data_IF_410153466204
#
_entry.id   IF_410153466204
#
_cell.length_a   1.000
_cell.length_b   1.000
_cell.length_c   1.000
_cell.angle_alpha   90.00
_cell.angle_beta   90.00
_cell.angle_gamma   90.00
#
_symmetry.space_group_name_H-M   'P 1'
#
loop_
_entity.id
_entity.type
_entity.pdbx_description
1 polymer ?
#
# COMPACT_ATOMS: atom_id res chain seq x y z
N UNK A 1 -28.97 2.05 -19.32
CA UNK A 1 -28.20 0.87 -19.16
C UNK A 1 -26.59 1.16 -18.39
N UNK A 2 -26.12 -0.16 -17.63
CA UNK A 2 -25.02 -0.25 -16.87
C UNK A 2 -24.49 -1.27 -17.84
N UNK A 3 -23.00 -1.13 -18.46
CA UNK A 3 -21.91 -1.79 -18.83
C UNK A 3 -21.00 -2.19 -18.04
N UNK A 4 -20.50 -3.34 -17.66
CA UNK A 4 -19.70 -3.80 -16.74
C UNK A 4 -18.54 -3.99 -17.93
N UNK A 5 -17.10 -3.10 -17.79
CA UNK A 5 -16.07 -3.17 -18.64
C UNK A 5 -15.23 -4.19 -17.42
N UNK A 6 -14.45 -5.31 -17.98
CA UNK A 6 -13.07 -5.63 -16.75
C UNK A 6 -12.55 -5.70 -17.99
N UNK A 7 -11.49 -5.05 -17.00
CA UNK A 7 -9.52 -5.13 -17.64
C UNK A 7 -9.38 -6.20 -18.60
N UNK A 8 -8.51 -5.95 -19.86
CA UNK A 8 -8.52 -6.71 -21.02
C UNK A 8 -7.26 -6.96 -19.84
N UNK A 9 -6.76 -8.36 -20.69
CA UNK A 9 -5.86 -9.56 -20.18
C UNK A 9 -4.45 -8.82 -21.21
N UNK A 10 -3.51 -8.80 -19.95
CA UNK A 10 -1.92 -8.54 -21.10
C UNK A 10 -1.88 -8.97 -22.70
N UNK A 11 -1.93 -10.75 -22.59
CA UNK A 11 -2.00 -10.86 -23.85
C UNK A 11 -2.56 -10.58 -24.77
N UNK A 12 -4.00 -9.78 -24.90
CA UNK A 12 -4.95 -9.13 -25.49
C UNK A 12 -4.55 -7.45 -25.83
N UNK A 13 -3.96 -7.36 -24.65
CA UNK A 13 -3.05 -5.67 -25.05
C UNK A 13 -1.87 -6.06 -26.11
N UNK A 14 -0.93 -7.10 -25.63
CA UNK A 14 0.23 -7.25 -26.62
C UNK A 14 0.31 -7.46 -27.73
N UNK A 15 -0.86 -8.68 -27.90
CA UNK A 15 -1.17 -8.78 -29.59
C UNK A 15 -1.93 -7.52 -30.32
N UNK A 16 -2.76 -6.86 -29.49
CA UNK A 16 -3.30 -5.38 -30.37
C UNK A 16 -1.94 -4.47 -30.55
N UNK A 17 -0.82 -4.51 -29.66
CA UNK A 17 0.09 -3.45 -29.87
C UNK A 17 0.93 -3.73 -30.55
N UNK A 18 1.12 -5.26 -30.99
CA UNK A 18 2.04 -5.54 -32.03
C UNK A 18 1.00 -5.52 -33.53
N UNK A 19 0.34 -5.61 -34.00
CA UNK A 19 -0.74 -5.25 -35.09
C UNK A 19 -0.53 -3.95 -35.35
N UNK A 20 -0.58 -2.89 -34.47
CA UNK A 20 -0.46 -1.49 -34.88
C UNK A 20 0.94 -1.07 -35.16
N UNK A 21 2.03 -1.64 -34.60
CA UNK A 21 3.47 -1.68 -34.74
C UNK A 21 3.83 -1.86 -36.21
N UNK A 22 3.36 -3.10 -36.22
CA UNK A 22 3.19 -3.81 -37.79
C UNK A 22 2.44 -3.24 -38.99
N UNK A 23 1.37 -2.68 -38.46
CA UNK A 23 0.42 -1.78 -39.51
C UNK A 23 1.26 -0.10 -39.81
N UNK A 24 1.81 0.23 -39.01
CA UNK A 24 2.92 2.00 -38.77
C UNK A 24 3.85 1.33 -39.31
N UNK A 25 4.76 -0.14 -39.15
CA UNK A 25 6.12 -0.11 -39.73
C UNK A 25 6.80 0.60 -38.61
N UNK A 26 6.94 0.37 -37.62
CA UNK A 26 7.26 0.11 -36.25
C UNK A 26 8.42 -0.84 -35.69
N UNK A 27 9.51 -0.91 -35.21
CA UNK A 27 10.48 -1.65 -34.85
C UNK A 27 10.20 -2.13 -33.12
N UNK A 28 9.26 -2.79 -32.48
CA UNK A 28 9.36 -3.08 -31.10
C UNK A 28 9.89 -4.07 -30.68
N UNK A 29 10.64 -4.08 -29.66
CA UNK A 29 11.08 -5.49 -29.12
C UNK A 29 9.51 -6.28 -28.46
N UNK A 30 9.33 -7.51 -28.50
CA UNK A 30 8.67 -8.49 -27.84
C UNK A 30 8.68 -8.11 -25.85
N UNK A 31 9.87 -7.83 -25.30
CA UNK A 31 9.68 -7.74 -23.71
C UNK A 31 9.27 -5.80 -24.07
N UNK A 32 8.96 -4.85 -24.68
CA UNK A 32 8.78 -3.78 -24.58
C UNK A 32 6.97 -3.78 -24.47
N UNK A 33 6.71 -4.78 -25.35
CA UNK A 33 5.04 -4.74 -25.12
C UNK A 33 4.55 -5.53 -24.03
N UNK A 34 5.60 -6.30 -23.48
CA UNK A 34 5.20 -6.92 -22.27
C UNK A 34 4.99 -5.47 -21.19
N UNK A 35 6.35 -4.75 -21.12
CA UNK A 35 6.51 -3.75 -20.27
C UNK A 35 5.21 -2.60 -20.71
N UNK A 36 4.80 -2.37 -21.61
CA UNK A 36 3.58 -1.53 -22.03
C UNK A 36 2.45 -1.83 -21.64
N UNK A 37 1.80 -3.24 -21.80
CA UNK A 37 0.98 -4.21 -21.16
C UNK A 37 1.04 -3.63 -19.63
N UNK A 38 2.04 -4.19 -18.84
CA UNK A 38 1.97 -4.29 -17.71
C UNK A 38 1.72 -2.67 -17.21
N UNK A 39 2.21 -1.55 -17.80
CA UNK A 39 1.78 -0.41 -17.48
C UNK A 39 0.36 -0.22 -17.47
N UNK A 40 -0.17 -0.31 -18.49
CA UNK A 40 -1.27 0.16 -19.15
C UNK A 40 -2.42 -1.05 -18.29
N UNK A 41 -2.28 -1.87 -17.07
CA UNK A 41 -3.03 -2.47 -16.26
C UNK A 41 -4.58 -3.16 -16.64
N UNK A 42 -4.45 -2.94 -17.93
CA UNK A 42 -5.65 -3.62 -18.64
C UNK A 42 -6.36 -2.50 -19.09
N UNK A 43 -6.01 -1.34 -19.31
CA UNK A 43 -6.70 -0.07 -20.29
C UNK A 43 -5.92 0.10 -21.81
N UNK A 44 -6.84 -0.30 -22.54
CA UNK A 44 -6.29 -0.91 -23.98
C UNK A 44 -5.79 1.40 -24.78
N UNK A 45 -6.93 1.84 -24.39
CA UNK A 45 -6.30 3.36 -24.48
C UNK A 45 -4.90 3.51 -24.16
N UNK A 46 -4.72 3.81 -22.60
CA UNK A 46 -3.38 3.49 -21.86
C UNK A 46 -2.39 3.20 -22.57
N UNK A 47 -2.68 2.05 -22.89
CA UNK A 47 -1.22 0.62 -23.67
C UNK A 47 -0.97 1.59 -25.19
N UNK A 48 -2.06 1.76 -25.44
CA UNK A 48 -2.15 2.49 -27.26
C UNK A 48 -1.38 3.98 -26.93
N UNK A 49 -1.56 4.83 -25.93
CA UNK A 49 -0.89 6.22 -25.48
C UNK A 49 0.12 5.81 -25.55
N UNK A 50 0.70 5.00 -24.37
CA UNK A 50 2.36 4.48 -24.13
C UNK A 50 2.87 3.99 -25.31
N UNK A 51 2.42 3.24 -26.19
CA UNK A 51 3.19 2.90 -27.41
C UNK A 51 3.45 4.61 -28.04
N UNK A 52 2.24 5.46 -28.57
CA UNK A 52 2.33 6.90 -29.28
C UNK A 52 3.61 7.48 -28.61
N UNK A 53 3.36 7.65 -27.06
CA UNK A 53 4.22 8.58 -26.44
C UNK A 53 5.89 7.77 -26.78
N UNK A 54 6.02 6.57 -26.53
CA UNK A 54 7.56 5.62 -26.80
C UNK A 54 7.48 5.67 -28.57
N UNK A 55 6.91 6.23 -28.99
CA UNK A 55 7.12 6.51 -30.27
C UNK A 55 7.68 8.12 -30.55
N UNK A 56 7.25 8.97 -30.11
CA UNK A 56 7.60 10.38 -30.16
C UNK A 56 9.05 10.47 -29.53
N UNK A 57 9.36 10.02 -28.45
CA UNK A 57 10.74 10.04 -27.66
C UNK A 57 11.53 9.00 -28.41
N UNK A 58 11.62 7.91 -28.72
CA UNK A 58 12.19 7.18 -29.12
C UNK A 58 12.96 6.81 -31.11
N UNK A 59 11.54 7.32 -31.65
CA UNK A 59 11.54 7.42 -32.87
C UNK A 59 10.88 5.71 -33.60
N UNK A 60 11.40 5.34 -34.48
CA UNK A 60 11.15 4.02 -34.88
C UNK A 60 11.48 2.53 -34.49
N UNK A 61 12.78 2.99 -33.79
CA UNK A 61 13.02 1.46 -33.07
C UNK A 61 12.37 1.57 -31.42
N UNK A 62 12.20 0.50 -30.60
CA UNK A 62 11.69 0.89 -29.21
C UNK A 62 12.33 -0.58 -28.80
N UNK A 63 13.17 -0.58 -28.19
CA UNK A 63 13.72 -1.68 -26.94
C UNK A 63 12.78 -1.40 -25.89
N UNK A 64 12.81 -2.59 -25.01
CA UNK A 64 12.88 -2.74 -23.40
C UNK A 64 13.17 -1.41 -22.68
N UNK A 65 14.21 -1.24 -22.55
CA UNK A 65 15.03 -0.14 -21.84
C UNK A 65 14.46 1.03 -22.05
N UNK A 66 14.23 1.42 -23.17
CA UNK A 66 13.34 2.68 -23.44
C UNK A 66 12.45 2.83 -22.95
N UNK A 67 11.62 1.97 -22.56
CA UNK A 67 10.23 1.81 -21.76
C UNK A 67 10.35 1.72 -20.59
N UNK A 68 11.01 1.15 -19.66
CA UNK A 68 11.77 1.08 -18.69
C UNK A 68 12.59 2.95 -18.43
N UNK A 69 12.69 3.29 -18.69
CA UNK A 69 13.70 4.59 -19.03
C UNK A 69 12.31 5.49 -18.75
N UNK A 70 11.61 5.84 -19.83
CA UNK A 70 10.61 6.66 -20.09
C UNK A 70 10.01 6.60 -18.89
N UNK A 71 9.21 5.66 -17.86
CA UNK A 71 8.49 5.77 -17.11
C UNK A 71 9.01 5.24 -15.60
N UNK A 72 10.99 5.39 -15.89
CA UNK A 72 10.86 4.79 -14.37
C UNK A 72 10.97 3.78 -14.14
N UNK A 73 10.87 2.74 -14.39
CA UNK A 73 10.17 1.55 -14.19
C UNK A 73 11.68 0.64 -13.42
N UNK A 74 11.46 -0.41 -12.67
CA UNK A 74 12.27 -0.89 -12.49
C UNK A 74 12.62 -2.58 -13.46
N UNK A 75 14.60 -2.70 -13.52
CA UNK A 75 14.61 -3.91 -14.95
C UNK A 75 13.54 -5.43 -13.75
N UNK A 76 12.97 -6.29 -14.66
CA UNK A 76 12.48 -7.82 -13.68
C UNK A 76 13.25 -8.31 -13.00
N UNK A 77 15.08 -8.36 -13.63
CA UNK A 77 16.41 -8.87 -13.15
C UNK A 77 16.45 -8.05 -11.45
N UNK A 78 16.26 -6.99 -11.44
CA UNK A 78 16.63 -6.26 -9.61
C UNK A 78 15.73 -6.86 -9.19
N UNK A 79 14.10 -6.18 -9.72
CA UNK A 79 12.86 -6.96 -9.17
C UNK A 79 12.72 -8.36 -8.33
N UNK A 80 13.51 -9.10 -8.89
CA UNK A 80 13.60 -10.39 -8.54
C UNK A 80 14.74 -10.24 -7.67
N UNK A 81 16.01 -10.23 -7.66
CA UNK A 81 17.06 -9.59 -6.97
C UNK A 81 16.71 -9.02 -5.51
N UNK A 82 15.74 -8.45 -5.57
CA UNK A 82 15.32 -7.99 -4.36
C UNK A 82 14.16 -8.55 -3.53
N UNK A 83 13.69 -9.16 -4.14
CA UNK A 83 12.32 -9.89 -4.23
C UNK A 83 13.37 -11.16 -3.03
N UNK A 84 14.14 -11.77 -3.78
CA UNK A 84 15.14 -13.23 -3.33
C UNK A 84 15.94 -12.69 -2.35
N UNK A 85 16.45 -11.10 -1.95
CA UNK A 85 17.17 -11.05 -1.10
C UNK A 85 16.32 -10.81 0.34
N UNK A 86 15.18 -10.47 -0.16
CA UNK A 86 14.10 -10.20 1.29
C UNK A 86 13.82 -11.40 1.75
N UNK A 87 13.52 -12.43 0.74
CA UNK A 87 13.51 -14.00 1.39
C UNK A 87 14.35 -14.68 2.15
N UNK A 88 15.79 -14.28 1.56
CA UNK A 88 17.08 -14.84 2.26
C UNK A 88 17.37 -13.91 3.80
N UNK A 89 16.45 -13.09 4.32
CA UNK A 89 17.01 -11.85 4.80
C UNK A 89 18.33 -11.38 5.03
N UNK A 90 18.47 -10.50 3.66
CA UNK A 90 19.59 -9.93 3.43
C UNK A 90 19.29 -8.21 3.33
N UNK A 91 19.39 -8.01 4.51
CA UNK A 91 19.26 -6.25 4.67
C UNK A 91 20.23 -5.64 4.00
N UNK A 92 21.34 -6.41 3.96
CA UNK A 92 22.29 -5.47 3.33
C UNK A 92 21.96 -5.32 1.88
N UNK A 93 21.72 -6.49 0.93
CA UNK A 93 21.51 -6.75 0.04
C UNK A 93 20.02 -5.38 -0.47
N UNK A 94 19.71 -5.57 0.31
CA UNK A 94 17.90 -4.85 0.29
C UNK A 94 17.89 -3.43 0.56
N UNK A 95 18.74 -2.95 1.35
CA UNK A 95 18.97 -1.71 0.83
C UNK A 95 20.17 -0.85 -0.24
N UNK A 96 21.13 -2.27 0.03
CA UNK A 96 21.99 -1.29 -1.73
C UNK A 96 21.34 -1.53 -3.09
N UNK A 97 20.37 -2.49 -3.05
CA UNK A 97 18.99 -2.43 -4.39
C UNK A 97 18.59 -1.50 -4.26
N UNK A 98 17.89 -0.92 -3.34
CA UNK A 98 16.81 0.17 -3.18
C UNK A 98 17.81 1.56 -3.20
N UNK A 99 19.05 1.53 -2.68
CA UNK A 99 19.55 2.92 -2.89
C UNK A 99 19.76 2.85 -4.96
N UNK A 100 20.30 1.97 -5.45
CA UNK A 100 20.41 1.89 -7.06
C UNK A 100 19.10 1.94 -7.96
N UNK A 101 18.16 1.33 -7.12
CA UNK A 101 16.70 2.41 -7.94
C UNK A 101 16.12 3.49 -7.74
N UNK A 102 16.62 3.96 -6.35
CA UNK A 102 16.48 5.66 -6.20
C UNK A 102 17.63 5.93 -6.76
N UNK A 103 18.71 5.94 -7.50
CA UNK A 103 20.00 7.02 -7.87
C UNK A 103 19.85 6.61 -9.59
N UNK A 104 18.95 5.54 -9.91
CA UNK A 104 18.13 5.42 -11.12
C UNK A 104 17.18 6.15 -11.39
N UNK A 105 17.12 6.70 -10.63
CA UNK A 105 15.47 7.44 -10.61
C UNK A 105 14.21 6.79 -11.12
N UNK A 106 14.42 5.78 -10.28
CA UNK A 106 12.69 4.55 -10.44
C UNK A 106 12.09 4.39 -9.67
N UNK A 107 10.45 4.51 -10.17
CA UNK A 107 9.50 4.66 -9.38
C UNK A 107 9.18 3.77 -8.15
N UNK A 108 9.72 4.22 -7.33
CA UNK A 108 9.76 3.60 -6.13
C UNK A 108 8.57 3.15 -5.18
N UNK A 109 7.41 3.74 -6.06
CA UNK A 109 5.94 3.08 -5.56
C UNK A 109 5.38 2.10 -6.58
N UNK A 110 6.22 2.18 -7.79
CA UNK A 110 5.82 1.22 -8.89
C UNK A 110 6.93 0.03 -8.37
N UNK A 111 8.20 0.04 -7.82
CA UNK A 111 8.28 -1.03 -7.27
C UNK A 111 7.84 -1.84 -6.18
N UNK A 112 7.23 -1.17 -5.16
CA UNK A 112 6.82 -1.85 -4.14
C UNK A 112 5.61 -2.71 -4.82
N UNK A 113 4.47 -2.09 -5.47
CA UNK A 113 3.56 -2.89 -6.53
C UNK A 113 3.90 -4.22 -7.07
N UNK A 114 5.07 -3.84 -7.70
CA UNK A 114 6.04 -4.70 -8.81
C UNK A 114 6.56 -6.20 -7.51
N UNK A 115 6.96 -5.56 -6.59
CA UNK A 115 7.69 -6.69 -5.03
C UNK A 115 6.15 -7.34 -4.32
N UNK A 116 5.33 -6.73 -4.22
CA UNK A 116 3.89 -7.41 -3.69
C UNK A 116 3.05 -8.21 -4.99
N UNK A 117 3.24 -8.18 -5.86
CA UNK A 117 3.58 -8.99 -6.91
C UNK A 117 4.00 -10.19 -7.21
N UNK A 118 4.87 -10.34 -7.02
CA UNK A 118 6.17 -11.32 -7.26
C UNK A 118 5.96 -11.87 -5.85
N UNK A 119 5.62 -11.58 -4.55
CA UNK A 119 5.71 -11.76 -3.02
C UNK A 119 4.22 -13.20 -3.33
N UNK A 120 3.52 -12.18 -4.18
CA UNK A 120 1.79 -12.64 -4.31
C UNK A 120 2.08 -14.29 -4.93
N UNK A 121 3.10 -14.35 -6.09
CA UNK A 121 3.35 -15.27 -6.68
C UNK A 121 3.82 -16.48 -6.04
N UNK A 122 4.71 -16.27 -5.41
CA UNK A 122 6.08 -17.07 -4.60
C UNK A 122 4.78 -17.76 -3.43
N UNK A 123 3.75 -16.96 -2.74
CA UNK A 123 2.56 -17.07 -1.65
C UNK A 123 1.62 -18.67 -2.63
N UNK A 124 1.32 -18.15 -4.01
CA UNK A 124 0.84 -19.04 -4.66
C UNK A 124 1.71 -20.73 -5.08
N UNK A 125 2.80 -20.37 -5.51
CA UNK A 125 3.97 -21.53 -5.78
C UNK A 125 4.25 -22.12 -4.16
N UNK A 126 4.25 -21.59 -2.94
CA UNK A 126 4.50 -21.99 -1.96
C UNK A 126 3.09 -23.33 -1.29
N UNK A 127 2.11 -22.50 -1.57
CA UNK A 127 0.69 -23.22 -1.19
C UNK A 127 0.94 -24.80 -2.06
N UNK A 128 0.84 -24.30 -3.57
CA UNK A 128 1.42 -25.55 -4.71
C UNK A 128 2.36 -26.22 -4.39
N UNK A 129 2.93 -26.09 -4.12
CA UNK A 129 4.75 -27.02 -3.48
C UNK A 129 5.18 -27.17 -2.22
N UNK A 130 3.88 -26.99 -1.69
CA UNK A 130 4.49 -27.38 0.40
C UNK A 130 5.17 -26.70 0.68
N UNK A 131 5.58 -25.57 0.01
CA UNK A 131 6.45 -24.33 1.04
C UNK A 131 8.07 -23.85 0.45
N UNK A 132 7.73 -24.21 -0.59
CA UNK A 132 8.90 -23.75 -1.38
C UNK A 132 8.62 -23.06 -2.82
N UNK A 133 9.38 -22.13 -2.85
CA UNK A 133 8.73 -20.46 -4.15
C UNK A 133 10.03 -20.38 -4.70
N UNK A 134 9.93 -21.16 -6.11
CA UNK A 134 10.93 -20.54 -6.68
C UNK A 134 11.23 -19.30 -7.36
N UNK A 135 10.19 -18.45 -7.58
CA UNK A 135 10.72 -16.99 -7.93
C UNK A 135 10.87 -16.29 -6.64
N UNK A 136 10.76 -16.88 -5.04
CA UNK A 136 11.59 -16.27 -4.44
C UNK A 136 12.68 -16.90 -3.86
N UNK A 137 13.46 -18.87 -5.07
CA UNK A 137 14.63 -18.68 -4.39
C UNK A 137 15.09 -18.95 -3.02
N UNK A 138 13.98 -19.30 -2.16
CA UNK A 138 14.11 -19.49 -0.39
C UNK A 138 12.92 -20.57 -0.30
N UNK A 139 13.27 -21.52 0.44
CA UNK A 139 12.18 -22.01 1.45
C UNK A 139 11.51 -20.56 2.01
N UNK A 140 10.57 -20.56 1.69
CA UNK A 140 9.31 -19.88 2.49
C UNK A 140 7.80 -20.75 3.47
N UNK A 141 7.44 -20.52 4.53
CA UNK A 141 6.51 -21.32 4.27
C UNK A 141 5.19 -20.56 4.07
N UNK A 142 4.01 -20.76 3.90
CA UNK A 142 2.94 -20.25 3.05
C UNK A 142 2.37 -19.24 4.47
N UNK A 143 2.91 -19.29 5.78
CA UNK A 143 2.30 -18.12 6.82
C UNK A 143 3.76 -16.90 6.81
N UNK A 144 4.47 -17.34 6.38
CA UNK A 144 5.43 -16.61 6.20
C UNK A 144 5.29 -15.39 5.48
N UNK A 145 5.37 -15.88 3.63
CA UNK A 145 5.47 -15.49 2.65
C UNK A 145 3.85 -14.75 3.00
N UNK A 146 2.62 -14.67 3.36
CA UNK A 146 1.53 -14.71 3.65
C UNK A 146 1.41 -13.07 4.76
N UNK A 147 2.40 -13.34 5.67
CA UNK A 147 2.64 -11.90 6.92
C UNK A 147 3.64 -10.81 6.22
N UNK A 148 4.23 -11.21 4.93
CA UNK A 148 5.33 -10.25 3.97
C UNK A 148 4.26 -9.95 3.60
N UNK A 149 3.73 -10.11 2.42
CA UNK A 149 2.67 -9.89 1.83
C UNK A 149 1.63 -8.92 2.31
N UNK A 150 1.03 -8.94 3.59
CA UNK A 150 0.56 -8.06 4.40
C UNK A 150 0.76 -7.17 4.78
N UNK A 151 2.59 -7.02 5.54
CA UNK A 151 3.34 -5.98 5.58
C UNK A 151 3.26 -5.03 4.64
N UNK A 152 3.68 -5.42 3.44
CA UNK A 152 3.61 -4.96 2.54
C UNK A 152 2.77 -4.46 1.93
N UNK A 153 0.88 -4.74 1.79
CA UNK A 153 0.04 -4.27 1.27
C UNK A 153 -0.25 -2.78 2.77
N UNK A 154 0.05 -3.25 3.85
CA UNK A 154 0.19 -2.12 4.69
C UNK A 154 0.59 -1.01 4.91
N UNK A 155 2.12 -1.11 4.02
CA UNK A 155 2.92 -0.20 4.22
C UNK A 155 2.64 1.36 2.97
N UNK A 156 1.70 0.39 1.82
CA UNK A 156 1.28 1.22 0.84
C UNK A 156 1.36 2.48 0.42
N UNK A 157 0.53 2.72 1.25
CA UNK A 157 -0.16 4.27 1.49
C UNK A 157 0.99 5.17 2.04
N UNK A 158 2.18 4.75 2.30
CA UNK A 158 3.10 5.58 3.10
C UNK A 158 4.06 5.93 2.12
N UNK A 159 4.97 5.24 0.99
CA UNK A 159 5.47 5.04 -0.08
C UNK A 159 4.56 6.62 -0.95
N UNK A 160 3.37 5.97 -0.96
CA UNK A 160 2.31 7.15 -1.88
C UNK A 160 2.64 8.60 -1.55
N UNK A 161 2.72 8.83 -0.15
CA UNK A 161 2.48 9.83 0.31
C UNK A 161 2.96 10.64 1.16
N UNK A 162 4.94 9.65 1.49
CA UNK A 162 5.77 10.51 2.53
C UNK A 162 6.17 11.52 1.92
N UNK A 163 7.39 12.55 2.86
CA UNK A 163 8.00 13.09 2.73
C UNK A 163 9.22 12.66 2.07
N UNK A 164 9.70 11.41 2.12
CA UNK A 164 10.68 10.81 1.90
C UNK A 164 10.33 9.13 1.00
N UNK A 165 9.88 8.75 0.18
CA UNK A 165 9.75 7.78 -0.79
C UNK A 165 10.51 6.64 -0.11
N UNK A 166 12.14 6.85 -0.83
CA UNK A 166 12.76 5.80 -0.41
C UNK A 166 13.29 5.44 0.85
N UNK A 167 13.23 6.09 1.80
CA UNK A 167 12.76 5.46 3.22
C UNK A 167 12.08 4.76 4.20
N UNK A 168 10.54 5.57 3.14
CA UNK A 168 9.45 4.82 3.28
C UNK A 168 9.31 2.98 2.72
N UNK A 169 10.06 3.27 1.86
CA UNK A 169 10.13 1.73 0.73
C UNK A 169 11.29 1.15 2.04
N UNK A 170 12.13 1.51 2.22
CA UNK A 170 13.52 0.51 3.09
C UNK A 170 12.54 0.15 3.93
N UNK A 171 11.59 1.04 4.83
CA UNK A 171 11.27 0.67 6.87
C UNK A 171 10.12 -0.10 6.03
N UNK A 172 9.65 -0.79 4.77
CA UNK A 172 8.45 -1.62 4.56
C UNK A 172 8.88 -2.84 4.36
N UNK A 173 9.92 -2.49 3.44
CA UNK A 173 10.67 -3.72 2.87
C UNK A 173 11.37 -4.39 4.16
N UNK A 174 11.75 -3.20 4.88
CA UNK A 174 12.66 -4.41 6.18
C UNK A 174 11.78 -4.95 7.07
N UNK A 175 10.69 -4.13 7.55
CA UNK A 175 9.43 -4.59 8.62
C UNK A 175 8.62 -6.11 7.95
N UNK A 176 8.50 -5.90 6.27
CA UNK A 176 8.19 -7.40 5.73
C UNK A 176 9.10 -8.36 6.02
N UNK A 177 10.01 -8.17 5.65
CA UNK A 177 11.21 -9.16 6.07
C UNK A 177 11.24 -9.96 8.03
N UNK A 178 11.45 -9.04 8.38
CA UNK A 178 11.10 -8.79 10.26
C UNK A 178 9.58 -9.73 10.24
N UNK A 179 9.00 -9.25 9.53
CA UNK A 179 7.11 -9.83 9.52
C UNK A 179 7.56 -11.51 9.45
N UNK A 180 7.60 -11.71 8.49
CA UNK A 180 8.35 -13.19 7.83
C UNK A 180 8.69 -14.07 8.56
N UNK A 181 9.55 -13.59 9.28
CA UNK A 181 10.34 -14.82 10.32
C UNK A 181 9.72 -14.79 11.54
N UNK A 182 8.79 -13.69 12.05
CA UNK A 182 7.90 -13.59 13.01
C UNK A 182 7.58 -15.05 13.40
N UNK A 183 8.18 -15.84 14.62
CA UNK A 183 7.78 -17.26 14.11
C UNK A 183 6.29 -17.36 14.98
N UNK A 184 5.31 -18.31 14.82
CA UNK A 184 4.47 -18.01 15.45
C UNK A 184 4.59 -18.79 16.87
N UNK A 185 4.14 -17.82 17.89
CA UNK A 185 4.52 -18.22 19.43
C UNK A 185 4.37 -19.94 19.57
N UNK A 186 3.32 -20.68 19.10
CA UNK A 186 2.83 -21.91 19.17
C UNK A 186 3.85 -22.51 18.77
N UNK A 187 4.72 -22.61 17.64
CA UNK A 187 5.45 -23.54 17.13
C UNK A 187 7.05 -23.26 18.00
N UNK A 188 7.25 -22.33 18.80
CA UNK A 188 8.08 -21.95 19.30
C UNK A 188 7.61 -23.24 21.35
N UNK A 189 6.39 -22.58 21.36
CA UNK A 189 5.94 -23.50 22.49
C UNK A 189 6.11 -24.99 22.59
N UNK A 190 5.60 -25.59 21.28
CA UNK A 190 5.90 -26.81 20.58
C UNK A 190 6.96 -27.17 21.02
N UNK A 191 8.08 -26.79 20.18
CA UNK A 191 9.59 -27.10 20.18
C UNK A 191 9.96 -27.11 21.51
N UNK A 192 9.73 -25.90 22.38
CA UNK A 192 10.06 -25.86 23.56
C UNK A 192 9.89 -27.08 24.43
N UNK A 193 8.51 -27.35 24.32
CA UNK A 193 7.77 -28.67 25.07
C UNK A 193 8.05 -29.94 24.59
N UNK A 194 8.56 -30.26 23.16
CA UNK A 194 9.64 -31.11 22.91
C UNK A 194 11.10 -31.19 22.89
N UNK A 195 11.29 -30.33 23.27
CA UNK A 195 12.73 -30.41 23.71
C UNK A 195 12.93 -30.37 25.16
N UNK A 196 12.28 -30.23 25.72
CA UNK A 196 12.51 -30.45 27.90
C UNK A 196 11.12 -31.76 27.76
N UNK A 197 11.40 -32.80 26.76
CA UNK A 197 11.18 -34.02 26.77
C UNK A 197 11.42 -34.60 28.14
N UNK A 198 10.48 -34.64 28.83
CA UNK A 198 9.96 -35.49 30.50
C UNK A 198 9.20 -34.76 31.15
N UNK A 199 7.93 -34.11 30.67
CA UNK A 199 6.65 -34.42 31.93
C UNK A 199 5.58 -34.30 30.96
N UNK A 200 4.73 -34.91 30.28
CA UNK A 200 3.37 -34.88 30.10
C UNK A 200 2.67 -33.74 30.56
N UNK A 201 2.00 -32.59 30.45
CA UNK A 201 0.81 -32.34 30.92
C UNK A 201 -0.34 -33.58 30.83
N UNK A 202 -0.67 -34.26 31.51
CA UNK A 202 -1.82 -34.98 32.38
C UNK A 202 -2.43 -33.59 31.33
N UNK A 203 -3.42 -33.53 30.60
CA UNK A 203 -4.99 -32.63 30.43
C UNK A 203 -5.63 -34.45 30.85
N UNK A 204 -5.26 -34.17 32.40
CA UNK A 204 -6.94 -34.44 33.33
C UNK A 204 -8.20 -33.63 32.91
N UNK A 205 -8.87 -35.03 32.11
CA UNK A 205 -10.23 -34.56 31.58
C UNK A 205 -10.70 -34.57 32.91
N UNK A 206 -11.09 -33.50 33.55
CA UNK A 206 -11.86 -32.85 34.98
C UNK A 206 -12.98 -32.19 33.61
N UNK A 207 -14.00 -32.92 33.78
CA UNK A 207 -15.23 -32.22 33.45
C UNK A 207 -15.55 -31.60 34.41
N UNK A 208 -15.69 -30.09 33.92
CA UNK A 208 -16.97 -29.32 34.52
C UNK A 208 -17.28 -29.29 36.26
N UNK A 209 -16.44 -28.85 37.06
CA UNK A 209 -17.22 -28.16 38.66
C UNK A 209 -16.35 -26.55 38.86
N UNK A 210 -15.93 -25.77 37.81
CA UNK A 210 -15.68 -24.55 38.21
C UNK A 210 -16.55 -23.47 37.05
N UNK A 211 -17.66 -23.88 36.85
CA UNK A 211 -18.92 -23.21 35.92
C UNK A 211 -19.17 -22.06 36.55
N UNK A 212 -18.73 -21.71 37.87
CA UNK A 212 -19.18 -20.45 38.78
C UNK A 212 -18.36 -19.52 39.31
N UNK A 213 -18.18 -18.56 39.38
CA UNK A 213 -17.09 -17.71 39.31
C UNK A 213 -15.48 -17.40 38.03
N UNK A 214 -16.32 -16.69 36.85
CA UNK A 214 -15.77 -15.66 36.47
C UNK A 214 -16.78 -15.12 36.36
N UNK A 215 -16.90 -14.32 37.11
CA UNK A 215 -17.88 -12.51 36.35
C UNK A 215 -17.01 -12.03 35.00
N UNK A 216 -18.27 -12.34 34.16
CA UNK A 216 -18.02 -11.23 33.05
C UNK A 216 -17.89 -9.92 33.55
N UNK A 217 -16.99 -9.02 33.74
CA UNK A 217 -17.76 -7.69 33.84
C UNK A 217 -17.55 -7.09 32.32
N UNK A 218 -18.29 -7.00 31.78
CA UNK A 218 -18.97 -6.70 30.23
C UNK A 218 -18.17 -5.16 30.50
N UNK A 219 -17.44 -4.75 29.37
CA UNK A 219 -17.19 -3.62 29.31
C UNK A 219 -18.18 -3.25 28.32
N UNK A 220 -18.59 -1.99 28.98
CA UNK A 220 -19.73 -0.96 28.92
C UNK A 220 -20.25 -0.64 27.67
N UNK A 221 -21.06 -1.67 26.77
CA UNK A 221 -21.87 -1.64 25.22
C UNK A 221 -22.19 -0.08 25.59
N UNK A 222 -21.15 0.82 24.77
CA UNK A 222 -21.34 2.04 24.26
C UNK A 222 -22.91 1.63 23.04
N UNK A 223 -24.07 1.91 24.02
CA UNK A 223 -25.19 2.42 23.06
C UNK A 223 -25.07 3.72 22.43
N UNK A 224 -25.18 3.19 20.78
CA UNK A 224 -25.20 4.56 20.15
C UNK A 224 -26.59 5.32 20.75
N UNK A 225 -26.77 6.79 20.86
CA UNK A 225 -27.59 7.15 21.46
C UNK A 225 -29.01 7.52 20.99
N UNK A 226 -29.96 7.09 21.47
CA UNK A 226 -31.28 7.39 21.51
C UNK A 226 -31.55 8.65 20.57
N UNK A 227 -32.35 8.53 19.52
CA UNK A 227 -32.70 9.54 18.83
C UNK A 227 -32.87 11.26 19.30
N UNK A 228 -33.34 11.09 20.01
CA UNK A 228 -33.79 12.44 21.23
C UNK A 228 -32.74 12.66 21.82
N UNK A 229 -31.08 12.60 21.58
CA UNK A 229 -29.87 13.43 22.50
C UNK A 229 -29.22 13.42 20.74
N UNK A 230 -29.57 13.79 19.74
CA UNK A 230 -28.88 14.43 18.36
C UNK A 230 -28.86 15.71 18.37
N UNK A 231 -28.26 16.36 18.64
CA UNK A 231 -28.22 18.27 18.63
C UNK A 231 -28.64 18.20 16.96
N UNK A 232 -30.24 19.04 16.59
CA UNK A 232 -30.36 19.46 15.88
C UNK A 232 -30.43 21.14 16.01
N UNK A 233 -30.07 21.37 14.66
CA UNK A 233 -29.89 22.67 14.70
C UNK A 233 -31.60 23.65 14.75
N UNK A 234 -31.12 24.94 15.42
CA UNK A 234 -32.57 25.19 15.41
C UNK A 234 -32.80 25.84 13.88
N UNK A 235 -34.47 25.67 14.18
CA UNK A 235 -34.88 25.71 12.15
C UNK A 235 -34.59 27.46 11.95
N UNK A 236 -34.48 28.05 12.74
CA UNK A 236 -34.13 29.82 12.68
C UNK A 236 -32.64 30.25 12.22
N UNK A 237 -32.09 28.99 12.22
CA UNK A 237 -30.26 28.89 11.90
C UNK A 237 -30.46 28.14 10.22
N UNK A 238 -31.63 27.56 9.94
CA UNK A 238 -31.93 26.75 8.19
C UNK A 238 -32.34 28.14 7.58
N UNK A 239 -32.55 28.93 7.73
CA UNK A 239 -33.40 30.14 6.78
C UNK A 239 -32.64 31.17 6.48
N UNK A 240 -31.03 31.09 6.51
CA UNK A 240 -30.30 31.88 6.14
C UNK A 240 -28.96 31.43 5.91
N UNK A 241 -28.56 30.11 5.48
CA UNK A 241 -27.38 29.95 5.10
C UNK A 241 -27.46 29.68 3.18
N UNK A 242 -27.26 30.35 2.76
CA UNK A 242 -27.65 30.46 1.14
C UNK A 242 -26.17 30.35 0.91
N UNK A 243 -25.23 28.90 0.81
CA UNK A 243 -23.92 28.64 0.29
C UNK A 243 -23.95 29.31 -1.08
N UNK A 244 -22.59 30.41 -1.12
CA UNK A 244 -22.03 30.79 -2.38
C UNK A 244 -21.95 29.19 -3.56
N UNK A 245 -22.18 29.28 -4.32
CA UNK A 245 -21.56 28.86 -5.44
C UNK A 245 -20.83 29.18 -6.30
N UNK A 246 -19.49 28.61 -5.68
CA UNK A 246 -17.80 29.85 -6.69
C UNK A 246 -17.84 28.98 -7.82
N UNK A 247 -17.44 29.52 -8.90
CA UNK A 247 -17.63 29.61 -9.80
C UNK A 247 -15.82 28.13 -10.26
N UNK A 248 -16.04 27.35 -10.86
CA UNK A 248 -14.97 26.28 -11.20
C UNK A 248 -13.35 26.32 -11.22
N UNK A 249 -13.24 27.97 -11.53
CA UNK A 249 -11.80 28.26 -12.22
C UNK A 249 -10.90 29.61 -10.94
N UNK A 250 -10.81 28.65 -10.18
CA UNK A 250 -9.51 29.58 -9.15
C UNK A 250 -9.41 28.64 -8.02
N UNK A 251 -8.22 27.85 -8.37
CA UNK A 251 -7.27 26.80 -7.30
C UNK A 251 -6.04 27.35 -7.23
N UNK A 252 -5.71 28.28 -6.95
CA UNK A 252 -4.14 28.52 -6.26
C UNK A 252 -4.03 29.30 -5.11
N UNK A 253 -3.31 28.40 -4.00
CA UNK A 253 -2.95 29.13 -2.96
C UNK A 253 -4.12 28.15 -1.07
N UNK A 254 -3.80 27.47 -0.96
CA UNK A 254 -4.40 27.18 0.31
C UNK A 254 -4.26 27.88 1.51
N UNK A 255 -3.35 28.88 2.10
CA UNK A 255 -2.91 29.61 2.66
C UNK A 255 -3.52 30.73 3.41
N UNK A 256 -3.88 31.44 1.88
CA UNK A 256 -4.80 32.98 1.95
C UNK A 256 -6.39 32.20 2.05
N UNK A 257 -6.53 31.24 2.55
CA UNK A 257 -8.12 30.50 2.69
C UNK A 257 -8.09 30.72 4.25
N UNK A 258 -7.06 30.50 5.00
CA UNK A 258 -7.54 30.00 6.56
C UNK A 258 -7.10 31.87 6.86
N UNK A 259 -6.61 32.30 6.34
CA UNK A 259 -6.67 34.00 6.68
C UNK A 259 -8.32 34.53 6.63
N UNK A 260 -8.56 34.28 5.70
CA UNK A 260 -9.76 34.64 4.94
C UNK A 260 -10.87 33.89 5.74
N UNK A 261 -10.81 33.11 6.21
CA UNK A 261 -12.23 32.26 6.76
C UNK A 261 -12.27 32.46 8.07
N UNK A 262 -11.09 33.07 9.07
CA UNK A 262 -11.02 33.92 10.38
C UNK A 262 -11.40 35.27 10.55
N UNK A 263 -12.18 35.64 9.48
CA UNK A 263 -12.93 37.30 9.61
C UNK A 263 -14.01 37.43 9.30
N UNK A 264 -15.09 36.03 8.78
CA UNK A 264 -16.50 35.85 8.91
C UNK A 264 -16.98 35.15 10.12
N UNK A 265 -16.43 34.89 11.40
CA UNK A 265 -17.21 34.00 12.46
C UNK A 265 -17.38 35.75 12.94
N UNK A 266 -18.69 35.49 14.01
CA UNK A 266 -19.07 36.23 15.06
C UNK A 266 -18.11 36.53 16.24
N UNK A 267 -17.88 37.53 16.46
CA UNK A 267 -17.17 37.96 17.55
C UNK A 267 -17.21 36.86 19.15
N UNK A 268 -18.02 36.78 18.95
CA UNK A 268 -18.40 35.77 20.40
C UNK A 268 -17.81 34.39 19.95
N UNK A 269 -18.15 33.89 18.86
CA UNK A 269 -17.38 32.39 18.43
C UNK A 269 -15.65 32.74 18.27
N UNK A 270 -15.32 33.75 17.92
CA UNK A 270 -13.55 34.11 17.49
C UNK A 270 -13.08 33.92 18.87
N UNK A 271 -13.76 34.79 19.70
CA UNK A 271 -13.41 34.76 21.42
C UNK A 271 -12.77 33.53 21.84
N UNK A 272 -14.20 32.49 21.92
CA UNK A 272 -14.31 31.23 22.44
C UNK A 272 -13.16 30.44 21.70
N UNK A 273 -12.85 30.67 20.79
CA UNK A 273 -11.41 29.85 19.62
C UNK A 273 -10.40 30.52 20.46
N UNK A 274 -9.74 31.61 20.13
CA UNK A 274 -8.58 32.24 20.66
C UNK A 274 -8.47 32.02 22.15
N UNK A 275 -9.85 32.03 22.85
CA UNK A 275 -9.39 31.50 24.35
C UNK A 275 -8.72 29.94 24.66
N UNK A 276 -9.28 29.27 23.92
CA UNK A 276 -9.46 28.32 23.97
C UNK A 276 -7.97 27.29 23.00
N UNK A 277 -7.50 27.86 21.95
CA UNK A 277 -6.10 27.96 21.39
C UNK A 277 -5.67 28.12 22.51
N UNK A 278 -5.03 29.34 22.70
CA UNK A 278 -4.05 29.51 23.44
C UNK A 278 -4.13 28.88 24.84
N UNK A 279 -4.68 28.26 25.79
CA UNK A 279 -5.06 27.45 26.47
C UNK A 279 -4.70 26.02 25.90
N UNK A 280 -4.00 25.25 25.36
CA UNK A 280 -3.63 24.54 24.65
C UNK A 280 -2.36 24.61 23.43
N UNK A 281 -1.57 25.55 24.06
CA UNK A 281 -0.13 25.90 23.86
C UNK A 281 0.82 26.05 24.68
N UNK A 282 0.46 26.82 25.71
CA UNK A 282 0.52 27.03 26.82
C UNK A 282 1.15 25.87 28.19
N UNK A 283 0.96 24.72 27.50
CA UNK A 283 1.32 23.00 28.46
C UNK A 283 2.16 22.51 27.23
N UNK A 284 2.97 22.89 26.21
CA UNK A 284 3.87 22.61 25.26
C UNK A 284 5.14 23.28 25.59
N UNK A 285 5.07 24.79 26.00
CA UNK A 285 6.66 25.07 25.84
C UNK A 285 7.05 25.05 27.49
N UNK A 286 6.43 24.47 28.51
CA UNK A 286 7.11 24.12 30.15
C UNK A 286 7.67 22.88 30.20
N UNK A 287 7.96 22.19 29.26
CA UNK A 287 8.99 21.21 29.00
C UNK A 287 10.16 21.02 28.07
N UNK A 288 10.81 22.15 28.48
CA UNK A 288 12.48 22.08 27.40
C UNK A 288 13.39 23.57 28.44
#
# INVERSE_FOLDING_TARGET
QRFEFRPISDPVIIQKLEMIAKTENFNVEPAAFASMARLAQGGMRDAQSILEQLIAFCGTTIKESDVLDVYGLARPQDLMALAQSMAKADYAAVLKLIDQLADEGRDLNRVLLDIQSIVRQGLVDAIERGGYSEHLGAKLSTESALRMLESLHAGEGMVRGGLSEKVNLEVILLKAVEQSRTRAIDTLVKELSALQGGSKPELSEKKNDLAQQVQVNEAPIVREPEPEDRWELPESVMESVELPVLPAAEYRDPLAKIEAMGQKLPESTRAILEDRFRGRFSRLEMKS
#
